data_IF_603337721152
#
_entry.id   IF_603337721152
#
_cell.length_a   1.000
_cell.length_b   1.000
_cell.length_c   1.000
_cell.angle_alpha   90.00
_cell.angle_beta   90.00
_cell.angle_gamma   90.00
#
_symmetry.space_group_name_H-M   'P 1'
#
loop_
_entity.id
_entity.type
_entity.pdbx_description
1 polymer ?
#
# COMPACT_ATOMS: atom_id res chain seq x y z
N UNK A 1 -22.49 0.24 6.42
CA UNK A 1 -21.82 -0.68 5.50
C UNK A 1 -21.03 -0.32 4.32
N UNK A 2 -19.90 -1.21 4.23
CA UNK A 2 -18.93 -1.00 3.24
C UNK A 2 -19.57 -1.92 2.07
N UNK A 3 -19.02 -0.69 1.07
CA UNK A 3 -20.24 -1.14 -0.38
C UNK A 3 -18.23 -1.45 -1.14
N UNK A 4 -18.20 -2.01 -1.56
CA UNK A 4 -17.08 -2.79 -2.61
C UNK A 4 -17.27 -2.78 -4.37
N UNK A 5 -16.76 -2.31 -5.07
CA UNK A 5 -17.31 -2.45 -6.61
C UNK A 5 -15.75 -2.83 -7.29
N UNK A 6 -15.99 -3.96 -8.14
CA UNK A 6 -14.66 -4.79 -8.46
C UNK A 6 -13.99 -3.64 -10.03
N UNK A 7 -13.98 -2.89 -9.58
CA UNK A 7 -12.99 -1.62 -10.50
C UNK A 7 -12.09 -1.02 -9.69
N UNK A 8 -11.27 -0.57 -10.13
CA UNK A 8 -10.16 0.94 -9.62
C UNK A 8 -11.18 2.37 -9.74
N UNK A 9 -10.83 3.55 -8.71
CA UNK A 9 -11.35 4.61 -9.02
C UNK A 9 -10.96 5.00 -9.78
N UNK A 10 -9.32 5.09 -10.53
CA UNK A 10 -9.26 5.55 -11.87
C UNK A 10 -8.55 4.17 -12.49
N UNK A 11 -8.46 4.18 -13.78
CA UNK A 11 -7.20 2.84 -14.11
C UNK A 11 -5.87 3.23 -14.15
N UNK A 12 -5.59 2.31 -14.19
CA UNK A 12 -4.01 2.11 -13.53
C UNK A 12 -3.64 1.14 -15.30
N UNK A 13 -2.74 1.68 -15.86
CA UNK A 13 -1.92 1.19 -17.54
C UNK A 13 -1.15 1.05 -17.28
N UNK A 14 0.27 0.46 -17.04
CA UNK A 14 1.52 0.91 -16.84
C UNK A 14 2.16 -0.28 -18.23
N UNK A 15 2.80 0.42 -18.94
CA UNK A 15 3.00 -0.52 -19.99
C UNK A 15 4.64 -1.29 -19.91
N UNK A 16 5.57 -0.60 -18.78
CA UNK A 16 6.80 -1.28 -19.14
C UNK A 16 6.93 -1.46 -17.54
N UNK A 17 7.42 -2.70 -16.80
CA UNK A 17 7.68 -2.61 -15.71
C UNK A 17 8.95 -1.97 -15.18
N UNK A 18 8.93 -1.65 -13.93
CA UNK A 18 9.84 -0.60 -13.79
C UNK A 18 10.42 -0.87 -12.06
N UNK A 19 10.75 -1.78 -11.84
CA UNK A 19 10.96 -2.54 -10.25
C UNK A 19 11.66 -1.18 -9.30
N UNK A 20 12.62 -0.60 -9.67
CA UNK A 20 13.15 0.75 -9.01
C UNK A 20 12.12 2.05 -8.23
N UNK A 21 11.11 1.93 -9.55
CA UNK A 21 9.75 2.50 -9.18
C UNK A 21 9.27 2.47 -8.44
N UNK A 22 8.86 0.61 -8.12
CA UNK A 22 8.15 0.12 -7.41
C UNK A 22 8.50 0.30 -6.14
N UNK A 23 9.71 -0.02 -5.59
CA UNK A 23 10.69 0.12 -4.55
C UNK A 23 10.40 1.52 -3.97
N UNK A 24 10.33 2.82 -4.72
CA UNK A 24 9.47 3.86 -4.08
C UNK A 24 7.87 3.68 -3.70
N UNK A 25 7.33 3.79 -4.46
CA UNK A 25 5.68 3.36 -4.17
C UNK A 25 5.22 2.87 -3.20
N UNK A 26 6.05 1.16 -2.98
CA UNK A 26 5.71 0.27 -2.18
C UNK A 26 5.55 0.47 -0.58
N UNK A 27 5.86 1.83 -0.34
CA UNK A 27 5.92 2.22 0.97
C UNK A 27 4.58 3.25 1.15
N UNK A 28 3.38 3.29 -0.09
CA UNK A 28 2.43 4.26 0.27
C UNK A 28 1.52 3.23 0.20
N UNK A 29 1.60 1.97 0.66
CA UNK A 29 1.05 0.58 -0.11
C UNK A 29 0.34 0.42 1.38
N UNK A 30 0.61 -0.26 2.09
CA UNK A 30 0.91 -0.57 3.75
C UNK A 30 1.17 -0.54 4.78
N UNK A 31 2.50 0.54 4.38
CA UNK A 31 3.37 1.26 5.75
C UNK A 31 2.12 2.25 6.58
N UNK A 32 3.36 2.76 7.94
CA UNK A 32 2.86 3.82 8.81
C UNK A 32 2.07 5.18 8.24
N UNK A 33 3.04 5.50 6.80
CA UNK A 33 2.63 7.02 5.68
C UNK A 33 2.00 5.87 4.79
N UNK A 34 1.22 4.82 4.93
CA UNK A 34 0.45 4.45 3.71
C UNK A 34 -0.49 4.55 3.48
N UNK A 35 -1.82 4.13 2.48
CA UNK A 35 -2.68 5.04 2.24
C UNK A 35 -4.01 3.88 3.24
N UNK A 36 -3.49 2.59 3.86
CA UNK A 36 -3.98 1.59 4.72
C UNK A 36 -4.12 2.34 6.27
N UNK A 37 -2.18 2.59 6.40
CA UNK A 37 -2.40 3.84 7.69
C UNK A 37 -3.34 4.65 7.76
N UNK A 38 -3.62 5.52 6.58
CA UNK A 38 -4.76 6.88 6.33
C UNK A 38 -5.70 6.42 6.47
N UNK A 39 -5.93 5.21 5.80
CA UNK A 39 -8.01 4.81 6.38
C UNK A 39 -7.59 4.61 7.88
N UNK A 40 -7.02 3.61 8.27
CA UNK A 40 -7.31 3.63 10.06
C UNK A 40 -7.49 4.48 10.78
N UNK A 41 -6.32 5.46 10.44
CA UNK A 41 -6.59 7.06 11.23
C UNK A 41 -7.61 7.82 11.02
N UNK A 42 -7.98 8.07 9.88
CA UNK A 42 -9.29 9.02 9.50
C UNK A 42 -10.57 8.08 10.31
N UNK A 43 -11.14 6.90 9.90
CA UNK A 43 -12.06 6.34 10.30
C UNK A 43 -11.82 5.50 11.97
N UNK A 44 -10.66 5.63 12.41
CA UNK A 44 -10.35 5.95 14.01
C UNK A 44 -11.02 6.91 14.85
N UNK A 45 -10.38 8.16 13.60
CA UNK A 45 -10.49 9.88 14.68
C UNK A 45 -12.02 10.30 14.59
N UNK A 46 -12.94 9.07 13.61
CA UNK A 46 -14.67 9.51 13.80
C UNK A 46 -15.26 9.41 15.02
N UNK A 47 -14.83 8.27 15.41
CA UNK A 47 -15.36 8.04 16.96
C UNK A 47 -15.35 8.77 18.23
N UNK A 48 -14.35 9.88 17.72
CA UNK A 48 -14.02 10.82 18.79
C UNK A 48 -14.51 12.36 18.38
N UNK A 49 -14.69 12.44 16.96
CA UNK A 49 -15.25 13.52 16.66
C UNK A 49 -16.59 14.17 17.10
N UNK A 50 -16.62 15.14 17.30
CA UNK A 50 -17.82 15.74 18.28
C UNK A 50 -19.05 15.90 17.70
N UNK A 51 -18.96 16.65 16.44
CA UNK A 51 -19.80 16.79 15.15
C UNK A 51 -19.84 15.91 14.44
N UNK A 52 -21.08 15.59 14.22
CA UNK A 52 -21.99 14.88 12.75
C UNK A 52 -21.13 14.74 11.58
N UNK A 53 -21.56 16.28 11.12
CA UNK A 53 -20.86 16.21 10.01
C UNK A 53 -18.93 16.01 9.56
N UNK A 54 -18.46 16.33 10.79
CA UNK A 54 -16.91 16.05 10.85
C UNK A 54 -16.93 14.06 10.79
N UNK A 55 -17.77 13.69 11.13
CA UNK A 55 -17.99 12.43 11.27
C UNK A 55 -18.31 11.78 9.93
N UNK A 56 -19.36 12.32 9.71
CA UNK A 56 -19.34 11.99 7.89
C UNK A 56 -18.08 12.20 6.88
N UNK A 57 -17.69 13.23 7.24
CA UNK A 57 -16.05 13.80 6.42
C UNK A 57 -15.47 12.92 6.39
N UNK A 58 -15.03 12.46 7.88
CA UNK A 58 -14.13 11.35 8.09
C UNK A 58 -14.33 10.09 7.47
N UNK A 59 -15.63 9.63 7.92
CA UNK A 59 -15.89 8.34 6.79
C UNK A 59 -15.50 8.45 5.62
N UNK A 60 -16.09 9.45 4.97
CA UNK A 60 -16.00 9.71 3.31
C UNK A 60 -14.59 9.50 3.29
N UNK A 61 -13.83 10.02 3.02
CA UNK A 61 -12.06 10.61 3.76
C UNK A 61 -11.22 8.98 4.13
N UNK A 62 -11.86 8.22 4.86
CA UNK A 62 -10.90 6.77 5.35
C UNK A 62 -11.67 5.90 4.54
N UNK A 63 -13.21 5.95 4.20
CA UNK A 63 -13.09 4.82 3.12
C UNK A 63 -12.66 5.09 1.33
N UNK A 64 -12.11 6.22 1.01
CA UNK A 64 -11.66 6.60 -0.18
C UNK A 64 -10.18 6.02 -0.17
N UNK A 65 -9.89 6.38 1.01
CA UNK A 65 -8.24 5.81 0.89
C UNK A 65 -8.07 4.39 1.03
N UNK A 66 -8.72 3.49 1.42
CA UNK A 66 -9.03 2.21 0.80
C UNK A 66 -8.89 1.81 -0.67
N UNK A 67 -9.92 2.81 -1.43
CA UNK A 67 -9.75 2.77 -2.88
C UNK A 67 -8.46 3.03 -3.56
N UNK A 68 -7.49 4.24 -2.84
CA UNK A 68 -6.29 4.50 -3.08
C UNK A 68 -5.28 3.42 -2.90
N UNK A 69 -5.81 2.57 -1.99
CA UNK A 69 -4.97 1.51 -1.13
C UNK A 69 -4.88 0.32 -2.80
N UNK A 70 -5.91 0.05 -2.65
CA UNK A 70 -6.35 -1.01 -4.60
C UNK A 70 -5.44 -0.08 -5.51
N UNK A 71 -5.45 1.27 -5.75
CA UNK A 71 -4.51 1.70 -6.63
C UNK A 71 -3.46 1.69 -6.82
N UNK A 72 -3.34 2.06 -5.50
CA UNK A 72 -1.44 2.02 -5.34
C UNK A 72 -1.39 0.22 -4.89
N UNK A 73 -1.74 -0.58 -5.00
CA UNK A 73 -1.49 -2.28 -4.99
C UNK A 73 -1.17 -2.78 -6.56
N UNK A 74 -2.35 -2.18 -7.78
CA UNK A 74 -2.19 -2.23 -8.72
C UNK A 74 -1.08 -1.41 -9.17
N UNK A 75 -0.58 -0.55 -9.06
CA UNK A 75 0.16 0.15 -9.23
C UNK A 75 1.93 -0.58 -9.98
N UNK A 76 1.93 -0.79 -8.01
CA UNK A 76 2.92 -1.70 -7.57
C UNK A 76 3.07 -3.04 -8.39
N UNK A 77 2.00 -3.69 -8.42
CA UNK A 77 1.77 -5.27 -9.40
C UNK A 77 2.63 -5.00 -10.52
N UNK A 78 1.64 -3.58 -11.44
CA UNK A 78 1.77 -3.95 -12.65
C UNK A 78 3.24 -3.60 -12.88
N UNK A 79 4.27 -2.39 -11.95
CA UNK A 79 5.81 -2.35 -12.18
C UNK A 79 6.49 -3.44 -12.00
N UNK A 80 5.92 -4.53 -11.06
CA UNK A 80 6.71 -5.72 -10.91
C UNK A 80 6.48 -6.87 -11.01
N UNK A 81 5.28 -6.92 -12.50
CA UNK A 81 5.17 -8.11 -12.94
C UNK A 81 6.28 -8.97 -13.85
N UNK A 82 6.19 -10.42 -14.22
CA UNK A 82 7.33 -10.79 -14.92
C UNK A 82 8.77 -10.55 -14.22
N UNK A 83 9.29 -10.31 -13.46
CA UNK A 83 10.70 -10.19 -13.02
C UNK A 83 11.50 -11.52 -12.80
N UNK A 84 12.54 -11.56 -13.10
CA UNK A 84 13.72 -12.48 -12.72
C UNK A 84 13.73 -12.44 -11.54
N UNK A 85 14.35 -13.52 -11.22
CA UNK A 85 15.32 -13.77 -9.45
C UNK A 85 15.92 -12.32 -9.86
N UNK A 86 16.72 -12.06 -10.68
CA UNK A 86 17.70 -11.06 -10.75
C UNK A 86 17.52 -9.72 -10.34
N UNK A 87 16.14 -9.62 -10.89
CA UNK A 87 15.52 -8.44 -10.79
C UNK A 87 15.00 -7.97 -9.64
N UNK A 88 14.29 -8.87 -8.99
CA UNK A 88 13.80 -8.68 -7.81
C UNK A 88 14.89 -8.09 -6.45
N UNK A 89 16.30 -9.24 -6.68
CA UNK A 89 17.42 -8.81 -6.23
C UNK A 89 18.19 -7.37 -6.14
N UNK A 90 18.41 -7.11 -7.35
CA UNK A 90 18.70 -6.28 -7.68
C UNK A 90 17.82 -4.57 -7.52
N UNK A 91 16.81 -4.86 -7.69
CA UNK A 91 15.61 -3.76 -6.91
C UNK A 91 15.58 -3.59 -5.45
N UNK A 92 15.66 -4.67 -4.71
CA UNK A 92 15.60 -4.86 -3.54
C UNK A 92 14.27 -5.33 -3.28
N UNK A 93 13.66 -6.32 -3.99
CA UNK A 93 12.30 -6.61 -3.76
C UNK A 93 12.54 -8.10 -2.77
N UNK A 94 13.33 -8.36 -2.72
CA UNK A 94 13.84 -9.83 -2.69
C UNK A 94 12.87 -10.09 -0.89
N UNK A 95 12.92 -9.04 0.00
CA UNK A 95 12.31 -8.62 1.03
C UNK A 95 10.82 -8.76 1.36
N UNK A 96 10.53 -8.51 0.13
CA UNK A 96 8.66 -7.73 0.16
C UNK A 96 8.40 -9.56 -0.79
N UNK A 97 9.21 -10.31 -1.15
CA UNK A 97 8.48 -12.09 -1.27
C UNK A 97 8.05 -12.66 -0.59
N UNK A 98 7.17 -13.21 0.10
CA UNK A 98 7.03 -13.90 1.35
C UNK A 98 5.98 -15.43 0.54
N UNK A 99 6.39 -16.52 0.92
CA UNK A 99 6.36 -17.78 0.98
C UNK A 99 4.45 -18.38 0.22
N UNK A 100 3.71 -17.31 0.98
CA UNK A 100 2.49 -17.47 0.69
C UNK A 100 1.77 -16.72 -0.21
N UNK A 101 2.75 -16.02 -1.16
CA UNK A 101 2.09 -14.95 -1.99
C UNK A 101 3.10 -15.38 -3.29
N UNK A 102 2.19 -14.90 -4.34
CA UNK A 102 2.63 -14.72 -5.90
C UNK A 102 3.20 -13.70 -6.42
N UNK A 103 3.67 -13.02 -5.47
CA UNK A 103 4.38 -11.58 -5.90
C UNK A 103 4.84 -10.88 -4.59
N UNK A 104 4.94 -9.80 -5.00
CA UNK A 104 5.46 -8.49 -3.89
C UNK A 104 4.45 -8.22 -2.62
N UNK A 105 4.89 -8.14 -1.62
CA UNK A 105 3.75 -8.45 -0.37
C UNK A 105 4.08 -6.84 0.18
N UNK A 106 3.52 -5.98 0.68
CA UNK A 106 4.63 -4.80 1.74
C UNK A 106 4.42 -5.09 3.05
N UNK A 107 5.34 -5.08 3.37
CA UNK A 107 5.92 -5.57 5.19
C UNK A 107 6.56 -4.78 5.86
N UNK A 108 5.25 -3.98 7.12
CA UNK A 108 6.08 -3.40 8.20
C UNK A 108 7.33 -3.87 9.25
N UNK A 109 7.29 -5.29 9.23
CA UNK A 109 8.34 -5.85 9.47
C UNK A 109 9.80 -6.05 9.03
N UNK A 110 9.52 -5.49 8.13
CA UNK A 110 11.19 -5.48 7.04
C UNK A 110 11.57 -4.05 7.60
N UNK A 111 11.15 -2.60 7.78
CA UNK A 111 11.09 -1.79 7.98
C UNK A 111 11.50 -1.49 9.64
N UNK A 112 11.09 -1.82 10.54
CA UNK A 112 11.45 -2.20 11.59
C UNK A 112 12.84 -3.09 12.17
N UNK A 113 12.62 -4.19 11.01
CA UNK A 113 14.01 -5.40 11.42
C UNK A 113 15.00 -4.32 10.44
N UNK A 114 15.01 -3.58 9.67
CA UNK A 114 15.93 -3.01 8.83
C UNK A 114 16.68 -1.35 10.53
N UNK A 115 15.59 -0.86 10.85
CA UNK A 115 15.74 -0.18 11.78
C UNK A 115 16.12 -0.74 13.25
N UNK A 116 16.60 -1.90 13.48
CA UNK A 116 16.93 -2.68 14.16
C UNK A 116 17.92 -2.89 13.83
N UNK A 117 18.28 -3.49 12.25
CA UNK A 117 19.29 -3.92 12.43
C UNK A 117 20.87 -2.85 12.32
N UNK A 118 20.13 -1.35 12.09
CA UNK A 118 21.35 -0.70 11.86
C UNK A 118 21.49 -0.01 13.21
N UNK A 119 21.00 -0.61 14.33
CA UNK A 119 21.04 -0.17 15.31
C UNK A 119 22.15 -0.96 16.17
N UNK A 120 22.73 -2.34 15.66
CA UNK A 120 22.99 -3.28 16.15
C UNK A 120 24.57 -3.56 15.92
#
# INVERSE_FOLDING_TARGET
MFVYEKKLQYPVKIKNPNPKLAAVIISQYGGPDGELGASLRYLSQRYSMPYAELKGLLTDIGTEELGHLEMVGTIVHQLTRNLSEEDIRTAGFDAYFVDHTTGVYPTCLLYTSDAADDKA
#
